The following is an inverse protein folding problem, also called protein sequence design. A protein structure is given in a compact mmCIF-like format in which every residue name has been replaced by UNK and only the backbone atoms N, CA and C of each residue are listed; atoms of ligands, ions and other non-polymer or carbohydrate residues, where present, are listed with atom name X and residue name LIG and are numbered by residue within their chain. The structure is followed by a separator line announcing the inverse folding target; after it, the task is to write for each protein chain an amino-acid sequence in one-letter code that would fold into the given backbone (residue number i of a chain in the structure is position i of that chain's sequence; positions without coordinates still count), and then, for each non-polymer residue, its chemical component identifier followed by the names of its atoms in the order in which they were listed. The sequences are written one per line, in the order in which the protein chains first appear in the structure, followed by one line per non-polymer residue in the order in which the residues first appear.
data_IF_964167916937
#
_entry.id   IF_964167916937
#
_cell.length_a   1.000
_cell.length_b   1.000
_cell.length_c   1.000
_cell.angle_alpha   90.00
_cell.angle_beta   90.00
_cell.angle_gamma   90.00
#
_symmetry.space_group_name_H-M   'P 1'
#
loop_
_entity.id
_entity.type
_entity.pdbx_description
1 polymer ?
#
# COMPACT_ATOMS: atom_id res chain seq x y z
N UNK A 1 -21.88 -8.70 -43.32
CA UNK A 1 -21.82 -9.64 -42.07
C UNK A 1 -20.88 -8.91 -41.79
N UNK A 2 -21.40 -8.19 -40.34
CA UNK A 2 -20.55 -8.18 -39.02
C UNK A 2 -20.18 -8.72 -37.78
N UNK A 3 -20.71 -10.13 -38.05
CA UNK A 3 -20.64 -10.68 -37.04
C UNK A 3 -19.33 -10.58 -36.08
N UNK A 4 -18.05 -11.14 -36.43
CA UNK A 4 -17.18 -10.72 -35.39
C UNK A 4 -17.07 -9.07 -34.82
N UNK A 5 -17.57 -8.38 -35.25
CA UNK A 5 -17.38 -6.70 -34.75
C UNK A 5 -18.52 -6.85 -33.40
N UNK A 6 -19.60 -7.81 -33.82
CA UNK A 6 -20.92 -7.68 -32.80
C UNK A 6 -19.69 -8.22 -31.77
N UNK A 7 -19.52 -9.65 -31.72
CA UNK A 7 -19.22 -10.31 -30.79
C UNK A 7 -18.46 -9.91 -29.84
N UNK A 8 -17.40 -8.77 -30.16
CA UNK A 8 -16.49 -8.56 -30.10
C UNK A 8 -16.71 -7.29 -29.04
N UNK A 9 -17.99 -6.35 -29.51
CA UNK A 9 -18.26 -5.37 -28.47
C UNK A 9 -19.35 -6.45 -27.71
N UNK A 10 -20.25 -7.36 -27.42
CA UNK A 10 -20.84 -8.01 -26.69
C UNK A 10 -20.09 -8.31 -25.46
N UNK A 11 -19.09 -9.23 -26.28
CA UNK A 11 -17.87 -9.31 -25.06
C UNK A 11 -16.81 -8.54 -24.12
N UNK A 12 -17.31 -7.19 -25.11
CA UNK A 12 -16.42 -5.83 -24.06
C UNK A 12 -17.62 -5.18 -23.23
N UNK A 13 -19.02 -5.52 -23.80
CA UNK A 13 -19.85 -5.12 -22.72
C UNK A 13 -20.10 -5.99 -21.09
N UNK A 14 -19.49 -7.53 -21.28
CA UNK A 14 -20.38 -8.27 -21.02
C UNK A 14 -18.90 -8.06 -19.57
N UNK A 15 -17.63 -7.93 -20.28
CA UNK A 15 -16.17 -7.29 -19.22
C UNK A 15 -16.78 -6.35 -18.47
N UNK A 16 -17.18 -5.37 -19.14
CA UNK A 16 -17.19 -4.30 -18.38
C UNK A 16 -18.47 -4.08 -17.31
N UNK A 17 -19.50 -4.93 -17.48
CA UNK A 17 -20.16 -5.45 -16.65
C UNK A 17 -19.72 -5.68 -15.28
N UNK A 18 -19.59 -6.88 -15.91
CA UNK A 18 -18.44 -8.31 -14.91
C UNK A 18 -17.94 -7.09 -13.43
N UNK A 19 -16.76 -6.10 -14.24
CA UNK A 19 -15.89 -5.29 -13.20
C UNK A 19 -16.72 -4.32 -12.73
N UNK A 20 -17.81 -3.56 -13.16
CA UNK A 20 -18.72 -2.66 -12.38
C UNK A 20 -19.44 -4.04 -11.30
N UNK A 21 -19.90 -4.71 -11.36
CA UNK A 21 -20.31 -5.50 -10.24
C UNK A 21 -19.09 -5.91 -9.53
N UNK A 22 -18.28 -6.49 -9.74
CA UNK A 22 -17.43 -6.44 -8.88
C UNK A 22 -16.68 -5.67 -7.74
N UNK A 23 -16.68 -4.39 -8.63
CA UNK A 23 -16.61 -3.37 -7.85
C UNK A 23 -17.42 -2.89 -6.84
N UNK A 24 -18.78 -3.04 -7.50
CA UNK A 24 -20.28 -2.61 -6.31
C UNK A 24 -19.85 -4.04 -5.48
N UNK A 25 -19.68 -4.88 -5.30
CA UNK A 25 -19.46 -6.05 -4.55
C UNK A 25 -18.82 -5.53 -3.43
N UNK A 26 -17.56 -5.03 -3.69
CA UNK A 26 -15.96 -4.55 -3.03
C UNK A 26 -16.36 -2.99 -2.28
N UNK A 27 -17.24 -2.50 -2.74
CA UNK A 27 -17.49 -0.78 -2.52
C UNK A 27 -18.81 -1.17 -1.38
N UNK A 28 -19.66 -2.03 -1.35
CA UNK A 28 -20.52 -2.28 -0.57
C UNK A 28 -19.92 -3.34 0.33
N UNK A 29 -19.01 -3.62 0.64
CA UNK A 29 -18.02 -4.86 1.41
C UNK A 29 -17.46 -3.55 2.33
N UNK A 30 -16.90 -2.71 1.68
CA UNK A 30 -15.92 -1.34 2.69
C UNK A 30 -17.11 -0.82 3.54
N UNK A 31 -18.70 0.17 2.63
CA UNK A 31 -19.21 0.54 3.50
C UNK A 31 -19.85 0.03 4.72
N UNK A 32 -20.13 -1.35 4.64
CA UNK A 32 -20.41 -2.56 5.84
C UNK A 32 -19.70 -2.34 6.54
N UNK A 33 -18.57 -2.03 6.54
CA UNK A 33 -17.16 -1.98 7.38
C UNK A 33 -17.32 -0.74 7.97
N UNK A 34 -17.82 0.17 7.95
CA UNK A 34 -17.71 1.48 8.22
C UNK A 34 -19.20 1.88 9.04
N UNK A 35 -20.37 0.96 8.38
CA UNK A 35 -21.51 0.83 9.30
C UNK A 35 -21.58 0.07 10.80
N UNK A 36 -20.73 -1.25 10.76
CA UNK A 36 -20.57 -1.30 11.79
C UNK A 36 -19.28 -1.05 13.13
N UNK A 37 -18.96 0.90 12.52
CA UNK A 37 -17.95 1.07 13.10
C UNK A 37 -18.63 2.49 13.76
N UNK A 38 -18.44 2.60 15.64
CA UNK A 38 -19.46 3.39 15.90
C UNK A 38 -17.79 4.46 16.78
N UNK A 39 -17.14 4.24 16.30
CA UNK A 39 -15.98 5.01 16.97
C UNK A 39 -16.19 6.82 16.20
N UNK A 40 -16.05 7.40 17.14
CA UNK A 40 -15.76 9.33 16.87
C UNK A 40 -14.28 8.93 16.15
N UNK A 41 -14.13 9.89 15.33
CA UNK A 41 -12.97 9.97 14.53
C UNK A 41 -12.20 9.25 13.72
N UNK A 42 -11.23 8.86 13.70
CA UNK A 42 -10.23 7.49 12.65
C UNK A 42 -10.62 6.03 12.30
N UNK A 43 -11.81 5.48 11.94
CA UNK A 43 -12.29 4.04 12.00
C UNK A 43 -11.54 3.00 12.67
N UNK A 44 -10.07 3.32 11.79
CA UNK A 44 -9.11 2.14 12.05
C UNK A 44 -8.48 1.81 13.19
N UNK A 45 -9.33 2.68 14.11
CA UNK A 45 -9.29 2.49 15.67
C UNK A 45 -9.77 1.63 16.08
N UNK A 46 -10.98 1.42 15.42
CA UNK A 46 -12.31 -0.05 15.64
C UNK A 46 -11.71 -1.31 15.00
N UNK A 47 -11.87 -1.98 15.89
CA UNK A 47 -11.50 -3.41 15.63
C UNK A 47 -12.10 -3.77 14.96
N UNK A 48 -13.87 -3.90 14.81
CA UNK A 48 -14.93 -4.07 14.09
C UNK A 48 -14.95 -3.58 12.77
N UNK A 49 -14.30 -2.13 12.16
CA UNK A 49 -13.85 -1.53 11.05
C UNK A 49 -12.79 -2.64 10.73
N UNK A 50 -11.32 -3.09 11.32
CA UNK A 50 -10.65 -3.29 10.94
C UNK A 50 -10.67 -4.80 10.21
N UNK A 51 -11.50 -5.57 10.72
CA UNK A 51 -11.59 -6.63 10.88
C UNK A 51 -12.82 -6.62 9.12
N UNK A 52 -13.72 -5.53 9.36
CA UNK A 52 -14.31 -5.46 7.80
C UNK A 52 -13.42 -5.39 6.63
N UNK A 53 -12.65 -4.57 6.41
CA UNK A 53 -11.35 -4.65 5.86
C UNK A 53 -10.79 -5.58 5.53
N UNK A 54 -10.16 -6.34 6.59
CA UNK A 54 -9.62 -7.21 6.00
C UNK A 54 -10.25 -8.31 5.35
N UNK A 55 -11.65 -8.17 5.90
CA UNK A 55 -13.14 -9.43 5.04
C UNK A 55 -12.91 -8.56 3.43
N UNK A 56 -13.03 -7.76 3.46
CA UNK A 56 -14.03 -7.16 1.54
C UNK A 56 -12.09 -7.01 1.08
N UNK A 57 -10.82 -6.88 1.56
CA UNK A 57 -9.74 -7.09 1.10
C UNK A 57 -10.06 -8.99 0.33
N UNK A 58 -10.39 -9.51 1.74
CA UNK A 58 -10.41 -10.96 1.30
C UNK A 58 -10.89 -11.63 0.38
N UNK A 59 -12.29 -10.58 0.32
CA UNK A 59 -13.33 -11.01 -0.66
C UNK A 59 -13.02 -10.43 -2.28
N UNK A 60 -12.51 -9.37 -2.35
CA UNK A 60 -11.55 -8.77 -3.39
C UNK A 60 -10.49 -9.79 -3.97
N UNK A 61 -9.66 -10.42 -3.11
CA UNK A 61 -8.93 -11.62 -4.14
C UNK A 61 -9.71 -12.68 -4.68
N UNK A 62 -10.54 -13.15 -4.03
CA UNK A 62 -11.38 -14.16 -5.63
C UNK A 62 -12.04 -13.41 -6.46
N UNK A 63 -12.07 -12.56 -6.67
CA UNK A 63 -12.71 -11.74 -7.97
C UNK A 63 -11.79 -11.63 -8.82
N UNK A 64 -12.04 -12.29 -10.38
CA UNK A 64 -10.83 -11.54 -11.01
C UNK A 64 -11.13 -10.36 -12.05
N UNK A 65 -12.71 -10.58 -11.81
CA UNK A 65 -13.19 -9.33 -12.68
C UNK A 65 -12.98 -7.54 -11.94
N UNK A 66 -12.44 -7.69 -10.91
CA UNK A 66 -11.92 -6.48 -9.69
C UNK A 66 -11.16 -5.76 -10.32
N UNK A 67 -9.89 -6.13 -10.98
CA UNK A 67 -9.31 -5.11 -12.07
C UNK A 67 -9.11 -5.35 -13.27
N UNK A 68 -9.09 -4.61 -14.18
CA UNK A 68 -9.38 -4.75 -15.86
C UNK A 68 -7.92 -4.90 -15.70
N UNK A 69 -8.13 -5.28 -17.56
CA UNK A 69 -6.30 -5.24 -18.48
C UNK A 69 -5.90 -4.28 -18.11
N UNK A 70 -6.13 -3.16 -18.18
CA UNK A 70 -5.63 -1.51 -18.66
C UNK A 70 -4.96 -1.20 -17.00
N UNK A 71 -5.92 -1.30 -15.97
CA UNK A 71 -5.73 -1.04 -14.53
C UNK A 71 -4.37 -2.55 -14.12
N UNK A 72 -4.19 -3.12 -15.03
CA UNK A 72 -2.55 -4.00 -14.45
C UNK A 72 -1.59 -3.84 -15.62
N UNK A 73 -1.82 -2.13 -16.35
CA UNK A 73 -0.54 -1.99 -17.20
C UNK A 73 0.60 -1.01 -16.03
N UNK A 74 1.75 -1.20 -16.44
CA UNK A 74 2.98 -0.76 -15.56
C UNK A 74 3.36 0.70 -15.82
N UNK A 75 4.11 1.09 -15.53
CA UNK A 75 5.11 1.83 -16.12
C UNK A 75 6.54 1.45 -15.66
N UNK A 76 7.64 2.25 -17.10
CA UNK A 76 9.03 1.81 -16.68
C UNK A 76 9.87 2.49 -15.47
N UNK A 77 9.32 3.26 -14.99
CA UNK A 77 10.23 3.85 -13.82
C UNK A 77 9.82 3.94 -12.39
N UNK A 78 8.64 3.87 -12.50
CA UNK A 78 7.86 3.69 -10.65
C UNK A 78 6.61 2.68 -10.66
N UNK A 79 5.99 2.35 -9.16
CA UNK A 79 5.36 1.50 -9.16
C UNK A 79 4.05 2.51 -10.01
N UNK A 80 2.98 1.93 -10.40
CA UNK A 80 1.46 3.04 -11.26
C UNK A 80 0.19 2.55 -10.27
N UNK A 81 -0.82 3.34 -10.30
CA UNK A 81 -1.43 3.74 -9.72
C UNK A 81 -2.56 4.04 -10.04
N UNK A 82 -3.35 2.34 -9.93
CA UNK A 82 -4.86 2.89 -11.29
C UNK A 82 -6.47 2.81 -10.01
N UNK A 83 -6.82 4.10 -10.20
CA UNK A 83 -7.49 4.10 -9.00
C UNK A 83 -8.94 3.67 -9.83
N UNK A 84 -9.36 2.69 -9.04
CA UNK A 84 -10.57 1.73 -8.98
C UNK A 84 -11.96 1.83 -8.79
N UNK A 85 -12.03 2.44 -7.54
CA UNK A 85 -13.47 3.43 -7.12
C UNK A 85 -13.01 4.11 -6.36
N UNK A 86 -14.33 5.50 -5.91
CA UNK A 86 -13.94 5.76 -4.83
C UNK A 86 -15.02 6.00 -4.31
N UNK A 87 -15.42 6.48 -2.98
CA UNK A 87 -16.46 6.97 -2.13
C UNK A 87 -16.69 8.32 -2.08
N UNK A 88 -18.13 8.47 -2.24
CA UNK A 88 -18.69 10.13 -3.22
C UNK A 88 -18.49 11.12 -1.99
N UNK A 89 -18.58 10.45 -0.68
CA UNK A 89 -18.15 11.13 0.13
C UNK A 89 -17.20 11.17 0.86
N UNK A 90 -16.11 10.51 -0.07
CA UNK A 90 -14.41 10.63 0.35
C UNK A 90 -13.51 10.21 1.44
N UNK A 91 -14.50 9.40 1.97
CA UNK A 91 -14.48 8.19 2.37
C UNK A 91 -12.92 7.26 3.06
N UNK A 92 -13.40 6.66 1.45
CA UNK A 92 -11.75 6.27 0.83
C UNK A 92 -11.79 5.82 -0.75
N UNK A 93 -10.64 5.56 -0.78
CA UNK A 93 -10.32 5.55 -2.46
C UNK A 93 -9.51 4.26 -2.56
N UNK A 94 -10.16 3.13 -3.88
CA UNK A 94 -9.41 1.96 -3.99
C UNK A 94 -8.58 2.17 -5.40
N UNK A 95 -7.12 1.91 -5.51
CA UNK A 95 -6.64 2.06 -6.65
C UNK A 95 -5.75 0.10 -6.69
N UNK A 96 -5.52 -0.24 -7.60
CA UNK A 96 -4.21 -1.54 -8.60
C UNK A 96 -3.29 -0.71 -8.02
N UNK A 97 -1.93 -0.82 -7.57
CA UNK A 97 -0.91 -0.81 -7.80
C UNK A 97 -0.25 -1.84 -8.27
N UNK A 98 0.72 -1.23 -9.67
CA UNK A 98 1.06 -2.27 -10.75
C UNK A 98 2.50 -2.11 -10.47
N UNK A 99 3.79 -3.31 -10.04
CA UNK A 99 5.19 -3.47 -9.50
C UNK A 99 6.16 -4.08 -10.63
N UNK A 100 6.76 -3.19 -11.07
CA UNK A 100 7.50 -4.34 -12.37
C UNK A 100 8.63 -4.53 -11.45
N UNK A 101 9.45 -5.36 -11.64
CA UNK A 101 10.80 -6.11 -11.33
C UNK A 101 11.50 -4.71 -10.97
N UNK A 102 12.29 -4.80 -9.01
CA UNK A 102 12.62 -3.72 -9.03
C UNK A 102 12.01 -2.87 -8.27
N UNK A 103 10.44 -2.61 -8.93
CA UNK A 103 10.08 -0.98 -8.21
C UNK A 103 9.79 -1.52 -6.76
N UNK A 104 9.91 0.02 -5.78
CA UNK A 104 9.54 -0.19 -4.54
C UNK A 104 8.77 1.15 -4.52
N UNK A 105 8.26 1.34 -3.35
CA UNK A 105 7.86 2.36 -2.23
C UNK A 105 9.10 3.00 -1.84
N UNK A 106 9.23 4.45 -1.61
CA UNK A 106 9.90 5.04 -0.36
C UNK A 106 9.62 4.22 1.11
N UNK A 107 10.25 4.57 2.04
CA UNK A 107 9.89 4.19 3.54
C UNK A 107 8.97 4.87 4.04
N UNK A 108 7.77 5.04 4.26
CA UNK A 108 6.41 5.51 4.33
C UNK A 108 5.99 5.70 5.77
N UNK A 109 5.52 5.90 6.85
CA UNK A 109 4.23 5.82 7.53
C UNK A 109 3.16 6.18 6.30
N UNK A 110 1.51 6.44 7.43
CA UNK A 110 0.41 7.12 6.51
C UNK A 110 -0.23 8.03 7.13
N UNK A 111 -0.68 9.44 6.36
CA UNK A 111 -1.14 10.28 7.01
C UNK A 111 -2.69 9.55 7.15
N UNK A 112 -2.75 8.40 6.88
CA UNK A 112 -4.34 8.28 6.59
C UNK A 112 -4.55 6.57 7.21
N UNK A 113 -5.54 5.61 7.67
CA UNK A 113 -5.55 4.07 7.22
C UNK A 113 -4.93 3.60 5.92
N UNK A 114 -4.77 2.42 6.13
CA UNK A 114 -3.96 1.61 4.76
C UNK A 114 -4.78 0.08 4.97
N UNK A 115 -5.37 -0.18 4.09
CA UNK A 115 -5.25 -1.55 3.99
C UNK A 115 -4.61 -2.26 2.49
N UNK A 116 -4.04 -3.22 2.34
CA UNK A 116 -3.85 -3.77 0.88
C UNK A 116 -4.04 -5.12 0.95
N UNK A 117 -4.25 -5.93 -0.53
CA UNK A 117 -4.47 -7.34 -0.57
C UNK A 117 -2.91 -7.55 -2.09
N UNK A 118 -2.33 -8.41 -1.92
CA UNK A 118 -1.63 -8.74 -2.95
C UNK A 118 -2.31 -9.60 -3.80
N UNK A 119 -2.96 -9.12 -5.43
CA UNK A 119 -3.54 -9.71 -5.84
C UNK A 119 -3.00 -10.65 -7.07
N UNK A 120 -1.67 -10.57 -7.51
CA UNK A 120 -0.96 -11.31 -8.06
C UNK A 120 0.96 -10.87 -8.09
N UNK A 121 1.34 -12.36 -8.21
CA UNK A 121 2.63 -11.97 -7.81
C UNK A 121 3.13 -12.41 -6.64
N UNK A 122 3.93 -11.32 -5.65
CA UNK A 122 5.09 -11.67 -4.72
C UNK A 122 5.32 -9.85 -4.37
N UNK A 123 5.19 -9.76 -3.55
CA UNK A 123 5.81 -8.48 -2.74
C UNK A 123 6.74 -8.39 -1.60
N UNK A 124 7.71 -7.63 -0.79
CA UNK A 124 8.26 -8.01 -0.13
C UNK A 124 8.16 -6.75 1.24
N UNK A 125 7.35 -6.54 2.24
CA UNK A 125 7.30 -6.12 3.25
C UNK A 125 8.38 -5.75 4.31
N UNK A 126 9.29 -4.50 4.21
CA UNK A 126 9.85 -4.21 5.18
C UNK A 126 9.02 -3.15 6.01
N UNK A 127 9.16 -3.64 7.44
CA UNK A 127 8.64 -2.72 8.17
C UNK A 127 9.69 -2.24 9.07
N UNK A 128 9.42 -0.88 10.22
CA UNK A 128 10.24 -0.11 10.16
C UNK A 128 9.58 0.49 11.70
N UNK A 129 10.93 0.51 12.96
CA UNK A 129 10.19 1.17 14.04
C UNK A 129 10.67 2.99 13.80
N UNK A 130 10.38 3.99 14.24
CA UNK A 130 10.58 5.29 14.64
C UNK A 130 11.78 5.27 15.37
N UNK A 131 12.57 5.79 15.06
CA UNK A 131 13.72 6.16 15.95
C UNK A 131 14.19 8.24 16.44
N UNK A 132 12.99 8.05 17.59
CA UNK A 132 13.03 9.89 17.59
C UNK A 132 14.51 10.27 18.13
N UNK A 133 15.34 9.48 18.59
CA UNK A 133 16.66 10.33 18.80
C UNK A 133 17.61 10.93 17.36
N UNK A 134 17.37 9.56 16.17
CA UNK A 134 18.26 9.72 15.13
C UNK A 134 17.36 10.01 14.00
N UNK A 135 15.85 10.37 14.50
CA UNK A 135 14.99 10.78 13.11
C UNK A 135 14.94 9.86 11.99
N UNK A 136 14.46 9.05 12.24
CA UNK A 136 15.16 7.57 11.00
C UNK A 136 14.08 6.66 11.58
N UNK A 137 13.82 6.21 10.41
CA UNK A 137 12.92 4.77 10.26
C UNK A 137 14.42 3.33 10.49
N UNK A 138 14.23 2.95 11.52
CA UNK A 138 14.87 1.25 12.13
C UNK A 138 14.50 0.35 11.46
N UNK A 139 15.05 -0.75 10.58
CA UNK A 139 14.43 -1.66 9.85
C UNK A 139 14.53 -2.46 11.40
N UNK A 140 12.60 -3.24 11.69
CA UNK A 140 12.30 -4.21 12.41
C UNK A 140 12.12 -5.54 11.76
N UNK A 141 11.71 -5.92 10.68
CA UNK A 141 12.02 -7.16 10.13
C UNK A 141 11.61 -6.59 8.81
N UNK A 142 11.55 -7.77 7.45
CA UNK A 142 11.53 -7.94 6.13
C UNK A 142 11.19 -9.48 6.08
N UNK A 143 9.98 -9.48 5.18
CA UNK A 143 9.20 -10.80 5.36
C UNK A 143 7.68 -10.73 3.72
N UNK A 144 8.06 -11.86 2.83
CA UNK A 144 7.61 -11.98 2.09
C UNK A 144 5.56 -11.74 2.13
N UNK A 145 5.70 -11.44 1.00
CA UNK A 145 3.91 -11.00 0.95
C UNK A 145 3.08 -11.81 -0.80
N UNK A 146 3.13 -13.15 -0.27
CA UNK A 146 2.67 -13.83 -1.81
C UNK A 146 0.98 -13.27 -1.81
N UNK A 147 0.96 -13.52 -3.32
CA UNK A 147 -0.62 -13.77 -4.06
C UNK A 147 -1.29 -13.87 -2.44
N UNK A 148 -2.54 -13.22 -2.25
CA UNK A 148 -3.39 -13.26 -1.21
C UNK A 148 -3.07 -13.04 0.31
N UNK A 149 -1.83 -12.06 0.48
CA UNK A 149 -1.69 -11.56 1.64
C UNK A 149 -2.42 -10.61 1.70
N UNK A 150 -3.08 -10.15 2.82
CA UNK A 150 -3.89 -9.22 3.06
C UNK A 150 -3.03 -8.28 4.50
N UNK A 151 -3.15 -7.16 4.45
CA UNK A 151 -2.63 -6.40 5.76
C UNK A 151 -3.53 -4.97 5.91
N UNK A 152 -3.68 -4.50 7.00
CA UNK A 152 -4.42 -3.00 7.19
C UNK A 152 -3.67 -2.52 8.65
N UNK A 153 -3.58 -1.18 8.67
CA UNK A 153 -3.12 -0.54 9.54
C UNK A 153 -3.77 0.94 9.29
N UNK A 154 -3.29 1.54 10.53
CA UNK A 154 -3.97 3.18 10.80
C UNK A 154 -2.83 3.75 10.31
N UNK A 155 -3.15 5.45 10.62
CA UNK A 155 -2.20 6.59 10.62
C UNK A 155 -1.16 6.56 11.36
N UNK A 156 -0.61 7.32 11.06
CA UNK A 156 1.17 7.57 12.10
C UNK A 156 2.05 6.91 11.68
N UNK A 157 3.08 6.32 12.72
CA UNK A 157 4.22 6.20 12.31
C UNK A 157 4.60 5.06 13.06
N UNK A 158 3.38 4.05 13.92
CA UNK A 158 3.36 2.97 14.48
C UNK A 158 3.04 1.87 13.34
N UNK A 159 3.14 2.10 12.02
CA UNK A 159 2.88 1.46 10.59
C UNK A 159 3.86 1.79 9.88
N UNK A 160 5.43 2.20 10.01
CA UNK A 160 6.14 2.34 9.21
C UNK A 160 6.79 1.29 8.24
N UNK A 161 6.58 1.23 7.10
CA UNK A 161 6.81 -0.12 6.01
C UNK A 161 7.56 0.41 4.28
N UNK A 162 8.28 -0.80 4.05
CA UNK A 162 8.25 0.00 2.69
C UNK A 162 7.82 -1.93 1.54
N UNK A 163 7.03 -1.08 0.75
CA UNK A 163 6.84 -2.64 -0.19
C UNK A 163 7.68 -2.52 -1.67
N UNK A 164 8.53 -3.68 -1.55
CA UNK A 164 8.98 -3.63 -2.58
C UNK A 164 8.87 -5.23 -3.55
N UNK A 165 8.89 -5.00 -4.75
CA UNK A 165 9.17 -5.99 -6.21
C UNK A 165 10.53 -6.98 -6.01
N UNK A 166 11.16 -7.62 -5.39
CA UNK A 166 12.33 -7.94 -5.59
C UNK A 166 12.35 -9.52 -6.70
N UNK A 167 11.08 -9.71 -7.08
CA UNK A 167 11.06 -10.59 -7.98
C UNK A 167 11.29 -10.23 -9.68
N UNK A 168 11.33 -11.64 -10.78
CA UNK A 168 11.89 -11.06 -12.15
C UNK A 168 10.12 -11.19 -12.50
N UNK A 169 9.66 -11.17 -11.71
CA UNK A 169 7.99 -11.33 -12.42
C UNK A 169 6.96 -9.74 -12.15
N UNK A 170 6.28 -9.43 -12.59
CA UNK A 170 4.93 -8.37 -12.42
C UNK A 170 4.54 -8.99 -11.24
N UNK A 171 4.12 -7.92 -10.04
CA UNK A 171 3.22 -7.86 -9.29
C UNK A 171 2.33 -7.29 -8.89
N UNK A 172 0.94 -7.49 -8.50
CA UNK A 172 0.06 -6.39 -8.80
C UNK A 172 -1.00 -6.59 -7.27
N UNK A 173 -0.79 -5.15 -6.29
CA UNK A 173 -1.75 -5.22 -5.22
C UNK A 173 -2.91 -4.29 -5.38
N UNK A 174 -3.82 -4.43 -4.48
CA UNK A 174 -5.13 -3.82 -4.30
C UNK A 174 -5.00 -2.88 -2.91
N UNK A 175 -5.08 -1.75 -2.85
CA UNK A 175 -5.11 -0.57 -2.05
C UNK A 175 -6.23 -0.18 -1.80
N UNK A 176 -6.75 -0.13 -0.58
CA UNK A 176 -7.58 1.37 0.09
C UNK A 176 -7.18 2.12 1.00
N UNK A 177 -7.05 3.61 0.94
CA UNK A 177 -6.74 4.25 1.59
C UNK A 177 -8.34 5.28 2.11
N UNK A 178 -7.84 6.06 3.31
CA UNK A 178 -9.21 6.48 3.89
C UNK A 178 -9.10 8.44 3.42
N UNK A 179 -8.62 8.35 2.18
CA UNK A 179 -8.46 9.51 1.35
C UNK A 179 -9.65 9.45 0.17
N UNK A 180 -9.62 11.00 0.08
CA UNK A 180 -10.48 11.20 -1.35
C UNK A 180 -9.95 11.16 -2.63
N UNK A 181 -10.24 10.79 -4.11
CA UNK A 181 -9.48 10.80 -5.34
C UNK A 181 -8.62 11.44 -5.40
N UNK A 182 -9.14 12.62 -5.12
CA UNK A 182 -8.00 14.08 -5.45
C UNK A 182 -6.82 13.53 -4.72
N UNK A 183 -6.41 13.30 -3.61
CA UNK A 183 -5.88 13.05 -2.24
C UNK A 183 -4.84 11.95 -2.33
N UNK A 184 -5.28 10.68 -3.61
CA UNK A 184 -4.57 9.42 -3.02
C UNK A 184 -2.87 9.66 -3.84
N UNK A 185 -2.57 10.53 -4.78
CA UNK A 185 -1.28 10.73 -5.07
C UNK A 185 -0.58 11.64 -3.92
N UNK A 186 -1.12 12.46 -3.22
CA UNK A 186 -0.38 13.55 -2.35
C UNK A 186 -0.68 13.30 -0.65
N UNK A 187 -1.85 12.99 -0.88
CA UNK A 187 -1.81 13.12 1.50
C UNK A 187 -1.91 11.53 1.71
N UNK A 188 -0.96 10.17 1.19
CA UNK A 188 -1.18 9.07 1.52
C UNK A 188 0.11 8.67 2.46
N UNK A 189 0.63 8.84 1.81
CA UNK A 189 2.23 9.01 2.40
C UNK A 189 3.23 9.81 3.15
N UNK A 190 3.76 9.57 4.51
CA UNK A 190 4.56 10.05 5.65
C UNK A 190 5.55 9.82 4.81
N UNK A 191 6.74 9.72 4.00
CA UNK A 191 8.07 9.72 3.62
C UNK A 191 8.79 9.69 5.01
N UNK A 192 9.38 9.59 5.26
CA UNK A 192 10.69 9.17 6.36
C UNK A 192 11.90 8.54 5.95
N UNK A 193 13.18 9.55 6.48
CA UNK A 193 14.37 8.88 6.19
C UNK A 193 14.71 7.55 7.14
N UNK A 194 15.44 6.65 6.34
CA UNK A 194 16.17 5.50 7.07
C UNK A 194 17.20 6.15 8.17
N UNK A 195 17.15 5.60 9.33
CA UNK A 195 18.56 6.13 10.38
C UNK A 195 19.61 5.55 9.56
N UNK A 196 20.51 6.78 9.77
CA UNK A 196 22.13 7.25 9.02
C UNK A 196 22.62 6.41 9.76
N UNK A 197 23.69 5.22 9.25
CA UNK A 197 24.87 4.69 10.13
C UNK A 197 25.18 5.81 10.58
N UNK A 198 25.48 5.91 12.03
CA UNK A 198 26.50 6.64 12.66
C UNK A 198 28.03 6.17 11.96
N UNK A 199 28.69 7.20 11.35
CA UNK A 199 29.87 7.12 11.20
C UNK A 199 30.94 6.92 12.65
N UNK A 200 31.34 5.90 12.67
CA UNK A 200 31.72 4.87 13.74
C UNK A 200 33.03 6.50 13.81
N UNK A 201 33.28 7.39 15.40
CA UNK A 201 33.93 8.36 15.39
C UNK A 201 35.00 7.32 16.33
N UNK A 202 36.39 7.43 15.70
CA UNK A 202 37.52 6.90 15.23
C UNK A 202 38.12 7.45 16.48
N UNK A 203 37.83 6.43 17.94
CA UNK A 203 39.13 6.80 19.38
C UNK A 203 39.82 7.75 18.82
N UNK A 204 39.83 8.87 18.81
CA UNK A 204 41.10 9.85 19.29
C UNK A 204 42.30 9.74 20.30
N UNK A 205 43.45 8.63 19.81
CA UNK A 205 44.08 8.30 20.43
C UNK A 205 44.74 9.33 21.64
N UNK A 206 44.42 9.37 22.63
CA UNK A 206 44.60 10.17 24.11
C UNK A 206 46.25 9.78 24.08
N UNK A 207 47.21 10.90 23.78
CA UNK A 207 48.58 10.78 24.06
C UNK A 207 48.86 12.01 24.86
N UNK A 208 48.62 12.25 26.34
CA UNK A 208 49.35 12.78 27.45
C UNK A 208 50.44 12.49 27.77
N UNK A 209 51.52 12.96 27.86
CA UNK A 209 52.53 12.78 28.51
C UNK A 209 53.48 14.62 28.20
N UNK A 210 53.16 14.82 29.64
CA UNK A 210 53.90 16.17 29.76
C UNK A 210 55.49 15.89 30.11
N UNK A 211 56.25 17.17 29.54
CA UNK A 211 57.66 17.21 30.18
C UNK A 211 57.61 19.03 30.11
N UNK A 212 58.08 20.12 31.35
CA UNK A 212 58.56 21.24 31.51
C UNK A 212 59.82 20.89 31.32
N UNK A 213 60.56 22.12 30.81
CA UNK A 213 61.71 22.65 31.39
C UNK A 213 62.06 24.12 30.21
N UNK A 214 62.67 24.98 31.29
CA UNK A 214 62.91 26.27 30.70
C UNK A 214 62.36 27.37 29.80
#
# INVERSE_FOLDING_TARGET
MNAPAELALLSAFHTAQQHAAAVARLTAALDAAFDVCSTPGDPSCCARFARGMRAALTRALADPALVTRAQREGCGQTYRRHVIAADSRGRYTVAALVWQPGHASPIHAHHTWCGYAVLEGALTETLYAWDDAQQGAEVVRSHPRASGAVSFGGPGRASIHRLSNGSDARAVSLHVYGVAAGHIATRVNDVVPLVQERASAQPGRQRTISSRVN
#
